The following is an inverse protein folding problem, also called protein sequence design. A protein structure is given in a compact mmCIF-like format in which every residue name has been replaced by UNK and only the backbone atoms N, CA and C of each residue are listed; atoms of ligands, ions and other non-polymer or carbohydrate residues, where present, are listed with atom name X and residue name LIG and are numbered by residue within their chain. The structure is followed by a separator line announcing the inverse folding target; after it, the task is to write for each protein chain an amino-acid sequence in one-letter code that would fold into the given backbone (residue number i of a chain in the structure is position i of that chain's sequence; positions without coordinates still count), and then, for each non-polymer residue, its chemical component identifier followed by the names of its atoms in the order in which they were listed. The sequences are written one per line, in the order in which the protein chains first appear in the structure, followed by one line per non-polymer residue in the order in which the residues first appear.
data_IF_351742675364
#
_entry.id   IF_351742675364
#
_cell.length_a   1.000
_cell.length_b   1.000
_cell.length_c   1.000
_cell.angle_alpha   90.00
_cell.angle_beta   90.00
_cell.angle_gamma   90.00
#
_symmetry.space_group_name_H-M   'P 1'
#
loop_
_entity.id
_entity.type
_entity.pdbx_description
1 polymer ?
#
# COMPACT_ATOMS: atom_id res chain seq x y z
N UNK A 1 8.35 2.55 -6.19
CA UNK A 1 8.47 2.76 -7.52
C UNK A 1 7.14 2.98 -8.20
N UNK A 2 6.03 3.85 -8.52
CA UNK A 2 5.88 4.15 -9.28
C UNK A 2 5.94 3.75 -11.20
N UNK A 3 5.56 2.77 -11.36
CA UNK A 3 5.26 2.96 -13.17
C UNK A 3 4.48 3.12 -13.68
N UNK A 4 4.09 4.83 -14.10
CA UNK A 4 3.12 5.56 -14.77
C UNK A 4 3.16 5.49 -16.38
N UNK A 5 4.58 4.70 -16.88
CA UNK A 5 4.84 4.53 -18.23
C UNK A 5 5.53 5.27 -18.71
N UNK A 6 6.45 6.61 -17.65
CA UNK A 6 7.70 7.06 -18.29
C UNK A 6 9.32 6.01 -17.92
N UNK A 7 10.06 6.63 -18.56
CA UNK A 7 10.89 5.67 -18.58
C UNK A 7 11.69 5.59 -17.55
N UNK A 8 12.22 4.07 -17.74
CA UNK A 8 13.22 3.53 -17.00
C UNK A 8 15.00 3.13 -17.27
N UNK A 9 15.57 3.64 -16.54
CA UNK A 9 17.15 3.71 -16.95
C UNK A 9 17.71 2.42 -16.13
N UNK A 10 18.37 1.46 -16.53
CA UNK A 10 18.67 1.26 -17.86
C UNK A 10 17.52 1.21 -19.01
N UNK A 11 17.81 1.04 -20.37
CA UNK A 11 17.15 1.72 -21.70
C UNK A 11 16.64 0.61 -21.68
N UNK A 12 15.15 -0.01 -21.58
CA UNK A 12 14.51 -1.10 -22.23
C UNK A 12 13.88 -0.73 -23.73
N UNK A 13 13.25 -1.57 -24.61
CA UNK A 13 12.69 -1.43 -26.14
C UNK A 13 11.86 -0.84 -25.92
N UNK A 14 11.73 0.51 -26.55
CA UNK A 14 10.83 1.44 -26.88
C UNK A 14 10.17 2.15 -26.09
N UNK A 15 9.11 3.10 -26.02
CA UNK A 15 9.07 4.29 -25.53
C UNK A 15 7.42 3.74 -24.98
N UNK A 16 6.97 2.98 -23.68
CA UNK A 16 5.94 2.77 -23.94
C UNK A 16 4.58 3.97 -23.59
N UNK A 17 3.64 3.39 -24.20
CA UNK A 17 1.85 3.96 -24.68
C UNK A 17 1.74 4.82 -23.41
N UNK A 18 1.33 5.99 -23.70
CA UNK A 18 0.56 6.84 -22.34
C UNK A 18 -0.34 6.19 -21.39
N UNK A 19 -0.45 6.06 -20.14
CA UNK A 19 -1.75 5.14 -19.85
C UNK A 19 -3.15 6.43 -19.61
N UNK A 20 -2.89 7.87 -20.14
CA UNK A 20 -4.31 8.42 -20.65
C UNK A 20 -5.32 8.16 -21.13
N UNK A 21 -6.57 7.69 -20.51
CA UNK A 21 -7.86 7.81 -21.39
C UNK A 21 -8.22 6.07 -21.23
N UNK A 22 -6.73 5.30 -20.52
CA UNK A 22 -6.97 3.96 -20.17
C UNK A 22 -7.65 3.28 -18.73
N UNK A 23 -8.91 2.16 -19.15
CA UNK A 23 -9.70 2.46 -18.14
C UNK A 23 -9.13 1.88 -16.44
N UNK A 24 -9.27 2.59 -15.63
CA UNK A 24 -8.48 1.98 -14.11
C UNK A 24 -8.23 0.20 -14.09
N UNK A 25 -9.46 -0.53 -14.55
CA UNK A 25 -9.10 -1.87 -14.32
C UNK A 25 -7.85 -2.51 -15.03
N UNK A 26 -7.49 -2.26 -16.03
CA UNK A 26 -6.35 -2.24 -17.06
C UNK A 26 -5.41 -2.64 -16.53
N UNK A 27 -4.78 -1.50 -15.15
CA UNK A 27 -3.54 -1.51 -14.61
C UNK A 27 -3.78 -2.23 -13.44
N UNK A 28 -2.56 -2.98 -12.97
CA UNK A 28 -2.63 -4.02 -11.79
C UNK A 28 -1.66 -3.12 -11.07
N UNK A 29 -1.97 -2.90 -10.09
CA UNK A 29 -1.07 -1.88 -8.52
C UNK A 29 -0.91 -2.87 -7.38
N UNK A 30 0.75 -3.09 -7.32
CA UNK A 30 0.99 -3.48 -6.20
C UNK A 30 1.88 -2.79 -4.94
N UNK A 31 1.18 -2.65 -3.50
CA UNK A 31 2.30 -1.98 -2.29
C UNK A 31 3.65 -2.63 -2.69
N UNK A 32 3.30 -4.51 -2.22
CA UNK A 32 4.28 -5.49 -2.61
C UNK A 32 4.11 -6.55 -3.71
N UNK A 33 5.40 -7.24 -4.60
CA UNK A 33 4.79 -8.36 -5.21
C UNK A 33 6.82 -9.06 -5.12
N UNK A 34 7.15 -9.89 -5.06
CA UNK A 34 8.36 -10.64 -5.10
C UNK A 34 9.44 -9.56 -5.23
N UNK A 35 9.37 -8.79 -6.65
CA UNK A 35 10.46 -8.05 -6.98
C UNK A 35 10.81 -7.04 -6.16
N UNK A 36 9.42 -6.36 -5.57
CA UNK A 36 9.60 -4.98 -4.68
C UNK A 36 10.51 -5.19 -3.28
N UNK A 37 10.06 -6.67 -2.85
CA UNK A 37 10.79 -7.15 -1.43
C UNK A 37 11.98 -7.91 -1.84
N UNK A 38 11.91 -8.75 -2.54
CA UNK A 38 13.35 -9.49 -3.02
C UNK A 38 14.40 -8.85 -3.56
N UNK A 39 14.12 -7.86 -4.37
CA UNK A 39 15.12 -7.00 -4.96
C UNK A 39 15.92 -6.31 -4.13
N UNK A 40 15.86 -6.20 -2.94
CA UNK A 40 15.86 -5.40 -1.39
C UNK A 40 16.98 -6.12 -0.89
N UNK A 41 17.91 -5.45 -0.61
CA UNK A 41 19.50 -6.05 -0.05
C UNK A 41 19.28 -7.15 0.94
N UNK A 42 18.06 -6.66 2.01
CA UNK A 42 17.28 -7.43 2.86
C UNK A 42 16.26 -8.14 2.70
N UNK A 43 15.65 -8.16 1.57
CA UNK A 43 14.18 -8.85 0.87
C UNK A 43 12.80 -8.24 2.01
N UNK A 44 13.22 -6.96 2.63
CA UNK A 44 12.34 -6.50 3.93
C UNK A 44 11.02 -6.30 3.17
N UNK A 45 9.82 -6.57 4.05
CA UNK A 45 8.54 -5.58 3.75
C UNK A 45 8.16 -4.50 4.04
N UNK A 46 7.03 -4.59 3.64
CA UNK A 46 7.06 -2.75 4.01
C UNK A 46 6.77 -2.83 5.76
N UNK A 47 5.71 -4.03 5.83
CA UNK A 47 6.13 -3.92 7.41
C UNK A 47 6.57 -4.19 8.58
N UNK A 48 8.02 -4.68 8.10
CA UNK A 48 9.44 -4.36 8.68
C UNK A 48 10.10 -2.90 8.64
N UNK A 49 9.63 -2.03 7.26
CA UNK A 49 10.28 -1.16 7.21
C UNK A 49 9.53 0.30 8.04
N UNK A 50 8.04 0.54 7.96
CA UNK A 50 7.14 0.93 7.99
C UNK A 50 6.90 1.32 9.75
N UNK A 51 5.89 2.07 10.22
CA UNK A 51 5.52 2.33 11.49
C UNK A 51 4.04 1.63 11.16
N UNK A 52 3.40 1.09 11.81
CA UNK A 52 2.54 0.10 11.67
C UNK A 52 1.20 1.20 11.32
N UNK A 53 0.93 2.31 12.00
CA UNK A 53 -0.40 3.67 11.35
C UNK A 53 0.09 3.85 9.60
N UNK A 54 1.78 4.03 9.06
CA UNK A 54 1.84 4.46 7.71
C UNK A 54 1.34 3.04 7.01
N UNK A 55 1.50 1.74 7.17
CA UNK A 55 1.15 0.55 6.68
C UNK A 55 -0.18 0.67 6.57
N UNK A 56 -0.81 1.30 7.70
CA UNK A 56 -2.55 0.64 7.35
C UNK A 56 -2.68 2.11 6.14
N UNK A 57 -2.42 3.11 6.67
CA UNK A 57 -2.75 3.99 5.85
C UNK A 57 -2.32 3.68 4.00
N UNK A 58 -0.87 2.96 3.82
CA UNK A 58 -0.58 2.32 2.15
C UNK A 58 -1.69 1.26 2.01
N UNK A 59 -2.70 0.28 2.86
CA UNK A 59 -3.04 -0.41 2.21
C UNK A 59 -4.17 -0.21 2.08
N UNK A 60 -4.94 0.35 2.80
CA UNK A 60 -6.03 1.43 2.76
C UNK A 60 -6.54 2.10 1.02
N UNK A 61 -5.39 2.58 1.17
CA UNK A 61 -5.15 3.34 -0.17
C UNK A 61 -4.94 2.33 -1.57
N UNK A 62 -3.73 1.44 -1.35
CA UNK A 62 -4.03 0.95 -2.18
C UNK A 62 -5.32 -0.68 -2.31
N UNK A 63 -5.74 -0.73 -1.69
CA UNK A 63 -7.20 -1.36 -1.21
C UNK A 63 -8.59 -0.79 -2.21
N UNK A 64 -8.59 0.31 -1.92
CA UNK A 64 -9.59 1.18 -2.04
C UNK A 64 -9.14 2.13 -3.60
N UNK A 65 -7.79 1.71 -4.30
CA UNK A 65 -7.86 2.62 -5.27
C UNK A 65 -8.59 2.05 -6.87
N UNK A 66 -8.51 2.83 -7.64
CA UNK A 66 -9.69 1.98 -8.57
C UNK A 66 -8.77 0.88 -9.86
N UNK A 67 -7.56 1.09 -9.10
CA UNK A 67 -6.76 -0.12 -10.06
C UNK A 67 -6.95 -1.37 -9.64
N UNK A 68 -6.75 -2.86 -10.27
CA UNK A 68 -6.67 -4.35 -9.81
C UNK A 68 -5.63 -3.94 -8.28
N UNK A 69 -6.08 -4.44 -7.39
CA UNK A 69 -4.92 -4.41 -6.51
C UNK A 69 -4.34 -5.84 -6.29
N UNK A 70 -2.95 -6.22 -6.36
CA UNK A 70 -2.37 -7.39 -6.57
C UNK A 70 -1.58 -7.57 -4.89
N UNK A 71 -1.71 -8.24 -4.02
CA UNK A 71 -1.47 -8.79 -2.52
C UNK A 71 -0.36 -10.03 -2.74
N UNK A 72 0.85 -9.43 -2.36
CA UNK A 72 1.79 -10.58 -2.00
C UNK A 72 1.44 -11.25 -0.65
N UNK A 73 1.78 -12.66 -1.06
CA UNK A 73 1.69 -13.53 0.43
C UNK A 73 2.04 -13.29 1.77
N UNK A 74 1.13 -12.82 2.84
CA UNK A 74 1.71 -12.30 3.75
C UNK A 74 0.94 -10.95 4.10
N UNK A 75 1.47 -9.92 3.24
CA UNK A 75 1.17 -9.09 3.19
C UNK A 75 -0.40 -8.48 4.19
N UNK A 76 -1.44 -9.29 3.91
CA UNK A 76 -2.45 -9.56 4.78
C UNK A 76 -2.84 -9.93 5.63
N UNK A 77 -1.56 -10.12 6.65
CA UNK A 77 -1.38 -10.09 7.87
C UNK A 77 -0.46 -9.60 8.62
N UNK A 78 0.50 -8.60 7.77
CA UNK A 78 1.28 -7.87 8.06
C UNK A 78 2.75 -8.45 8.44
N UNK A 79 3.01 -9.42 7.53
CA UNK A 79 3.89 -10.36 7.91
C UNK A 79 5.70 -9.57 8.14
N UNK A 80 5.90 -9.77 8.75
CA UNK A 80 7.90 -9.45 8.91
C UNK A 80 8.91 -10.71 8.04
N UNK A 81 8.51 -11.28 8.15
CA UNK A 81 9.31 -12.39 7.60
C UNK A 81 10.15 -11.90 6.04
N UNK A 82 11.13 -11.74 5.87
CA UNK A 82 11.94 -11.52 4.84
C UNK A 82 11.34 -12.43 3.52
N UNK A 83 11.50 -11.56 2.37
CA UNK A 83 11.34 -12.47 1.11
C UNK A 83 12.48 -12.21 0.25
N UNK A 84 13.49 -13.51 0.26
CA UNK A 84 14.70 -13.39 -0.74
C UNK A 84 14.85 -13.26 -1.84
N UNK A 85 15.83 -13.26 -2.38
CA UNK A 85 16.17 -14.03 -3.96
C UNK A 85 16.87 -14.83 -3.33
N UNK A 86 16.38 -16.25 -4.00
CA UNK A 86 17.40 -17.64 -3.79
C UNK A 86 17.66 -18.42 -4.70
N UNK A 87 18.11 -19.32 -5.03
CA UNK A 87 18.68 -20.38 -6.21
C UNK A 87 18.88 -21.69 -5.17
N UNK A 88 18.62 -22.79 -6.14
CA UNK A 88 19.36 -24.25 -5.56
C UNK A 88 20.12 -24.64 -7.05
N UNK A 89 20.58 -24.06 -7.76
CA UNK A 89 21.98 -24.89 -8.84
C UNK A 89 22.63 -25.67 -8.22
N UNK A 90 22.92 -26.99 -9.03
CA UNK A 90 24.31 -27.41 -8.75
C UNK A 90 25.73 -27.06 -9.71
N UNK A 91 25.50 -26.58 -11.10
CA UNK A 91 26.35 -25.84 -11.58
C UNK A 91 27.20 -25.03 -11.24
N UNK A 92 28.74 -24.70 -10.82
CA UNK A 92 29.61 -24.06 -10.38
C UNK A 92 29.65 -22.92 -11.22
N UNK A 93 29.34 -22.91 -12.63
CA UNK A 93 29.62 -21.65 -13.63
C UNK A 93 28.17 -20.96 -13.51
N UNK A 94 27.43 -21.79 -13.16
CA UNK A 94 25.72 -20.62 -12.85
C UNK A 94 25.96 -19.85 -11.40
N UNK A 95 26.19 -21.09 -10.35
CA UNK A 95 26.52 -20.45 -9.28
C UNK A 95 27.48 -18.76 -9.20
N UNK A 96 28.66 -19.03 -9.46
CA UNK A 96 29.37 -17.60 -10.23
C UNK A 96 29.24 -16.90 -10.40
N UNK A 97 28.00 -17.29 -11.70
CA UNK A 97 27.59 -16.23 -12.40
C UNK A 97 26.40 -14.94 -11.63
N UNK A 98 25.85 -16.36 -11.30
CA UNK A 98 24.51 -15.59 -10.47
C UNK A 98 25.18 -14.29 -9.01
N UNK A 99 26.33 -15.08 -8.11
CA UNK A 99 27.06 -13.94 -7.21
C UNK A 99 27.44 -12.88 -8.00
N UNK A 100 28.48 -13.32 -9.04
CA UNK A 100 28.69 -11.77 -9.31
C UNK A 100 27.58 -10.82 -10.22
N UNK A 101 26.70 -11.38 -10.73
CA UNK A 101 25.41 -10.80 -11.37
C UNK A 101 24.82 -10.22 -10.20
N UNK A 102 24.75 -10.74 -9.20
CA UNK A 102 24.07 -9.57 -7.96
C UNK A 102 25.13 -9.03 -7.41
N UNK A 103 26.55 -8.91 -7.15
CA UNK A 103 27.40 -7.97 -6.53
C UNK A 103 26.77 -6.83 -7.86
N UNK A 104 27.23 -7.30 -8.88
CA UNK A 104 26.72 -5.41 -9.87
C UNK A 104 25.82 -5.38 -9.57
N UNK A 105 24.54 -5.59 -9.53
CA UNK A 105 23.21 -5.01 -9.40
C UNK A 105 23.38 -4.26 -8.15
N UNK A 106 24.07 -4.68 -7.12
CA UNK A 106 24.31 -4.38 -5.95
C UNK A 106 24.72 -3.01 -5.51
N UNK A 107 25.95 -3.01 -5.92
CA UNK A 107 27.00 -2.30 -6.96
C UNK A 107 26.17 -0.62 -7.45
N UNK A 108 25.35 -1.19 -7.90
CA UNK A 108 24.69 -0.32 -9.13
C UNK A 108 24.05 0.30 -8.56
N UNK A 109 22.67 -0.35 -7.64
CA UNK A 109 21.87 0.57 -6.60
C UNK A 109 22.50 1.12 -5.33
N UNK A 110 23.99 0.98 -5.35
CA UNK A 110 24.45 1.90 -4.09
C UNK A 110 23.95 1.39 -2.64
N UNK A 111 23.98 -0.10 -2.67
CA UNK A 111 23.55 -0.46 -1.13
C UNK A 111 25.40 -1.13 -0.72
N UNK A 112 24.94 -0.71 0.48
CA UNK A 112 26.14 -0.88 1.38
C UNK A 112 25.72 -2.30 2.47
N UNK A 113 26.65 -3.53 2.97
CA UNK A 113 26.84 -4.24 3.40
C UNK A 113 27.10 -6.00 3.03
N UNK A 114 27.22 -6.51 3.50
CA UNK A 114 27.39 -8.43 3.39
C UNK A 114 26.18 -8.14 2.33
N UNK A 115 26.54 -9.31 0.76
CA UNK A 115 25.34 -9.21 -0.58
C UNK A 115 24.97 -11.22 0.15
N UNK A 116 23.83 -11.12 0.31
CA UNK A 116 23.24 -12.38 0.68
C UNK A 116 23.98 -13.42 -0.26
N UNK A 117 24.22 -14.64 -0.62
CA UNK A 117 24.58 -16.09 -1.31
C UNK A 117 23.20 -16.62 -1.47
N UNK A 118 22.76 -16.48 -2.58
CA UNK A 118 21.48 -16.95 -2.98
C UNK A 118 21.20 -18.56 -3.38
N UNK A 119 22.42 -18.88 -2.74
CA UNK A 119 22.21 -20.64 -3.06
C UNK A 119 22.49 -20.93 -1.21
N UNK A 120 22.49 -19.64 -0.62
CA UNK A 120 22.46 -20.11 1.17
C UNK A 120 20.80 -20.92 1.60
N UNK A 121 20.66 -21.86 1.81
CA UNK A 121 19.26 -22.75 2.05
C UNK A 121 18.50 -21.46 3.35
N UNK A 122 19.29 -21.30 4.29
CA UNK A 122 18.83 -20.41 4.91
C UNK A 122 17.74 -19.17 4.95
N UNK A 123 18.29 -18.40 3.44
CA UNK A 123 17.61 -17.53 2.81
C UNK A 123 16.06 -17.69 2.24
N UNK A 124 16.22 -19.27 1.83
CA UNK A 124 15.14 -19.63 1.57
C UNK A 124 14.18 -20.67 2.60
N UNK A 125 14.79 -20.64 3.81
CA UNK A 125 13.88 -21.18 5.38
C UNK A 125 13.52 -19.91 5.63
N UNK A 126 13.82 -18.90 5.96
CA UNK A 126 13.87 -17.67 6.57
C UNK A 126 12.75 -16.70 5.32
N UNK A 127 12.61 -16.98 4.34
CA UNK A 127 11.49 -16.72 2.92
C UNK A 127 10.33 -17.50 3.19
N UNK A 128 10.30 -18.82 4.16
CA UNK A 128 8.58 -19.31 4.25
C UNK A 128 8.26 -18.73 5.32
N UNK A 129 7.01 -18.52 5.41
CA UNK A 129 5.58 -17.90 6.11
C UNK A 129 6.12 -18.21 7.81
N UNK A 130 5.71 -16.92 8.48
CA UNK A 130 5.82 -17.19 9.91
C UNK A 130 4.80 -17.98 10.27
N UNK A 131 6.25 -18.64 11.38
CA UNK A 131 5.65 -20.26 11.58
C UNK A 131 4.42 -20.17 12.45
N UNK A 132 3.16 -20.47 12.51
CA UNK A 132 2.37 -20.49 13.39
C UNK A 132 2.61 -20.92 14.98
N UNK A 133 2.17 -19.54 15.47
CA UNK A 133 2.56 -19.31 16.89
C UNK A 133 3.78 -18.27 16.77
N UNK A 134 4.22 -17.21 15.79
CA UNK A 134 5.09 -16.18 16.22
C UNK A 134 4.93 -15.27 15.47
N UNK A 135 3.57 -15.16 14.98
CA UNK A 135 2.74 -13.80 14.80
C UNK A 135 2.46 -13.12 15.87
N UNK A 136 2.78 -11.64 15.47
CA UNK A 136 2.71 -10.43 16.53
C UNK A 136 0.98 -10.20 16.97
N UNK A 137 0.37 -10.30 18.12
CA UNK A 137 -0.94 -9.20 18.06
C UNK A 137 -1.74 -8.92 17.34
N UNK A 138 -0.78 -8.35 16.91
CA UNK A 138 -0.98 -6.90 16.20
C UNK A 138 -1.73 -7.84 14.07
N UNK A 139 -1.46 -8.66 14.13
CA UNK A 139 -1.23 -9.64 12.65
C UNK A 139 -3.02 -9.74 12.42
N UNK A 140 -3.79 -10.34 13.47
CA UNK A 140 -5.24 -10.59 13.47
C UNK A 140 -5.53 -9.00 13.42
N UNK A 141 -5.51 -7.93 13.84
CA UNK A 141 -5.85 -6.77 13.62
C UNK A 141 -5.93 -6.35 12.47
N UNK A 142 -4.51 -6.40 11.87
CA UNK A 142 -4.37 -6.42 10.67
C UNK A 142 -5.36 -6.54 9.54
N UNK A 143 -5.06 -8.29 9.80
CA UNK A 143 -6.17 -9.06 8.98
C UNK A 143 -7.58 -8.96 8.82
N UNK A 144 -7.79 -8.66 9.87
CA UNK A 144 -9.23 -7.96 10.06
C UNK A 144 -9.58 -6.44 9.12
N UNK A 145 -8.34 -5.24 9.02
CA UNK A 145 -8.27 -4.23 8.48
C UNK A 145 -8.78 -4.82 7.01
N UNK A 146 -7.47 -5.40 6.75
CA UNK A 146 -7.74 -5.83 5.23
C UNK A 146 -9.08 -6.71 4.90
N UNK A 147 -10.05 -7.42 5.29
CA UNK A 147 -10.90 -8.10 5.65
C UNK A 147 -12.00 -6.72 5.32
N UNK A 148 -12.05 -5.99 5.91
CA UNK A 148 -13.19 -4.93 5.63
C UNK A 148 -12.85 -3.93 4.64
N UNK A 149 -11.53 -3.71 4.63
CA UNK A 149 -11.07 -2.63 3.16
C UNK A 149 -11.52 -3.67 1.65
N UNK A 150 -11.60 -5.29 1.80
CA UNK A 150 -11.74 -6.40 1.18
C UNK A 150 -13.03 -6.15 0.85
N UNK A 151 -13.96 -6.07 1.68
CA UNK A 151 -15.27 -6.07 1.89
C UNK A 151 -16.33 -5.12 1.27
N UNK A 152 -15.46 -3.41 1.67
CA UNK A 152 -15.76 -2.16 1.14
C UNK A 152 -15.73 -1.92 -0.62
N UNK A 153 -13.99 -3.18 -0.70
CA UNK A 153 -14.34 -2.86 -2.40
C UNK A 153 -15.07 -3.09 -2.50
N UNK A 154 -15.40 -4.49 -2.53
CA UNK A 154 -16.69 -5.50 -2.92
C UNK A 154 -17.89 -4.97 -3.02
N UNK A 155 -18.39 -4.13 -1.91
CA UNK A 155 -19.89 -3.68 -1.85
C UNK A 155 -19.82 -2.90 -2.58
N UNK A 156 -19.19 -1.68 -2.26
CA UNK A 156 -19.39 -0.38 -2.83
C UNK A 156 -18.86 -0.26 -4.26
N UNK A 157 -19.48 0.32 -5.13
CA UNK A 157 -19.40 -0.03 -6.71
C UNK A 157 -18.59 1.43 -6.61
N UNK A 158 -18.55 2.18 -5.73
CA UNK A 158 -17.66 3.64 -6.12
C UNK A 158 -16.16 3.01 -5.73
N UNK A 159 -16.67 2.23 -4.89
CA UNK A 159 -14.67 1.62 -4.33
C UNK A 159 -14.29 0.34 -5.15
N UNK A 160 -14.90 0.06 -6.34
CA UNK A 160 -14.43 -0.96 -6.91
C UNK A 160 -13.55 -0.53 -8.20
N UNK A 161 -12.87 -1.46 -9.67
CA UNK A 161 -12.31 -1.20 -10.63
C UNK A 161 -13.48 -0.85 -11.72
N UNK A 162 -14.44 -1.36 -11.63
CA UNK A 162 -15.74 -1.39 -12.20
C UNK A 162 -15.65 -0.22 -13.90
N UNK A 163 -14.58 0.97 -13.42
CA UNK A 163 -14.37 1.47 -14.61
C UNK A 163 -15.62 2.64 -14.93
N UNK A 164 -16.44 2.62 -14.17
CA UNK A 164 -17.73 3.42 -14.16
C UNK A 164 -17.77 4.60 -12.59
N UNK A 165 -16.34 4.68 -12.32
CA UNK A 165 -16.29 5.48 -11.41
C UNK A 165 -15.74 7.00 -11.92
N UNK A 166 -16.11 8.47 -11.72
CA UNK A 166 -15.13 9.45 -11.85
C UNK A 166 -14.49 9.44 -10.20
N UNK A 167 -13.14 10.30 -10.57
CA UNK A 167 -12.32 10.53 -9.35
C UNK A 167 -11.83 11.59 -9.94
N UNK A 168 -11.84 12.61 -8.36
CA UNK A 168 -11.06 13.76 -8.61
C UNK A 168 -10.56 13.84 -6.97
N UNK A 169 -8.87 14.10 -7.46
CA UNK A 169 -7.86 14.54 -6.14
C UNK A 169 -7.37 15.74 -6.48
N UNK A 170 -6.98 15.93 -5.03
CA UNK A 170 -6.14 16.98 -4.31
C UNK A 170 -5.01 16.82 -3.45
N UNK A 171 -3.40 17.16 -3.68
CA UNK A 171 -2.59 16.65 -3.27
C UNK A 171 -1.98 18.28 -2.92
N UNK A 172 -1.74 18.26 -1.53
CA UNK A 172 -1.07 19.44 -0.88
C UNK A 172 0.12 18.95 0.10
N UNK A 173 1.04 18.92 -0.15
CA UNK A 173 2.20 18.86 1.11
C UNK A 173 2.20 17.40 1.39
N UNK A 174 1.55 16.73 2.55
CA UNK A 174 1.45 15.73 3.34
C UNK A 174 0.26 14.78 3.34
N UNK A 175 -0.62 15.62 2.60
CA UNK A 175 -2.05 15.73 2.46
C UNK A 175 -2.08 14.88 1.28
N UNK A 176 -3.80 14.06 0.73
CA UNK A 176 -4.45 13.66 -0.49
C UNK A 176 -5.65 13.68 -0.19
N UNK A 177 -6.67 14.28 -0.39
CA UNK A 177 -8.17 13.80 -0.83
C UNK A 177 -8.74 13.37 -2.31
N UNK A 178 -9.18 12.62 -2.17
CA UNK A 178 -9.73 12.11 -3.06
C UNK A 178 -11.25 11.76 -3.12
N UNK A 179 -12.23 12.31 -4.36
CA UNK A 179 -13.67 12.34 -3.95
C UNK A 179 -14.22 11.04 -5.33
N UNK A 180 -14.47 10.06 -5.33
CA UNK A 180 -14.85 9.04 -5.93
C UNK A 180 -16.32 9.01 -6.01
N UNK A 181 -16.54 8.87 -7.17
CA UNK A 181 -18.41 8.70 -7.42
C UNK A 181 -18.76 8.21 -8.56
N UNK A 182 -20.27 7.31 -8.03
CA UNK A 182 -20.87 6.45 -8.61
C UNK A 182 -22.24 6.41 -9.34
N UNK A 183 -22.71 6.91 -10.62
CA UNK A 183 -23.88 8.26 -10.44
C UNK A 183 -23.46 8.99 -9.58
N UNK A 184 -24.99 9.03 -8.26
CA UNK A 184 -24.84 10.00 -7.45
C UNK A 184 -24.37 9.60 -6.07
N UNK A 185 -24.07 8.52 -6.11
CA UNK A 185 -23.42 8.05 -4.88
C UNK A 185 -21.80 8.75 -4.82
N UNK A 186 -21.07 9.08 -3.75
CA UNK A 186 -20.09 9.92 -3.70
C UNK A 186 -19.32 9.21 -2.06
N UNK A 187 -18.39 9.10 -2.65
CA UNK A 187 -17.42 8.79 -1.32
C UNK A 187 -16.15 9.25 -1.49
N UNK A 188 -14.99 9.47 -0.45
CA UNK A 188 -14.66 10.79 0.24
C UNK A 188 -13.42 9.69 0.62
N UNK A 189 -11.90 9.90 0.43
CA UNK A 189 -11.10 9.55 0.34
C UNK A 189 -10.02 10.62 1.38
N UNK A 190 -9.70 10.63 2.99
CA UNK A 190 -8.46 11.64 3.53
C UNK A 190 -7.85 11.05 3.91
N UNK A 191 -6.37 11.14 3.07
CA UNK A 191 -5.06 10.81 3.53
C UNK A 191 -4.14 11.65 4.06
N UNK A 192 -3.53 11.38 5.41
CA UNK A 192 -2.37 12.40 5.76
C UNK A 192 -1.21 11.84 6.31
N UNK A 193 -0.37 12.16 5.72
CA UNK A 193 1.11 11.04 5.88
C UNK A 193 2.17 11.68 7.18
N UNK A 194 1.66 13.04 7.59
CA UNK A 194 2.26 13.93 8.87
C UNK A 194 1.24 14.84 8.90
N UNK A 195 1.80 15.76 9.79
CA UNK A 195 1.47 16.96 10.65
C UNK A 195 1.97 18.47 9.92
N UNK A 196 2.57 18.27 9.43
CA UNK A 196 3.52 19.38 8.16
C UNK A 196 2.14 20.55 7.93
N UNK A 197 1.17 19.77 7.15
CA UNK A 197 -0.14 20.68 6.82
C UNK A 197 -1.00 20.84 8.04
N UNK A 198 -0.95 22.05 8.06
CA UNK A 198 -2.26 22.79 9.86
C UNK A 198 -3.61 22.91 9.05
N UNK A 199 -3.58 22.60 6.96
CA UNK A 199 -4.97 22.77 6.76
C UNK A 199 -5.97 22.29 7.33
N UNK A 200 -7.65 22.45 7.28
CA UNK A 200 -8.29 22.10 7.57
C UNK A 200 -8.44 20.39 6.70
N UNK A 201 -8.45 19.58 6.73
CA UNK A 201 -8.51 17.76 6.49
C UNK A 201 -9.95 17.97 6.45
N UNK A 202 -10.24 18.05 4.55
CA UNK A 202 -11.52 17.82 4.15
C UNK A 202 -12.03 19.20 3.73
N UNK A 203 -12.40 19.68 2.41
CA UNK A 203 -12.78 20.82 1.56
C UNK A 203 -14.03 20.29 0.73
N UNK A 204 -14.93 19.13 1.29
CA UNK A 204 -16.18 18.85 0.87
C UNK A 204 -16.84 19.81 1.08
N UNK A 205 -17.84 19.90 -0.51
CA UNK A 205 -18.55 20.76 -0.72
C UNK A 205 -19.47 20.78 -0.37
N UNK A 206 -20.06 20.03 0.73
CA UNK A 206 -21.41 19.64 1.60
C UNK A 206 -21.32 19.29 2.85
N UNK A 207 -22.20 18.78 3.67
CA UNK A 207 -22.16 19.04 5.55
C UNK A 207 -22.64 17.93 5.34
N UNK A 208 -22.75 16.77 4.86
CA UNK A 208 -23.71 15.54 4.74
C UNK A 208 -22.41 14.42 4.67
N UNK A 209 -21.25 14.27 4.84
CA UNK A 209 -19.92 13.22 5.06
C UNK A 209 -19.98 12.73 6.66
N UNK A 210 -20.41 11.34 6.23
CA UNK A 210 -19.88 10.62 7.30
C UNK A 210 -18.91 9.63 7.59
N UNK A 211 -18.25 9.17 8.55
CA UNK A 211 -16.95 8.77 8.49
C UNK A 211 -17.59 6.99 8.72
N UNK A 212 -16.64 6.25 7.68
CA UNK A 212 -17.17 4.56 7.92
C UNK A 212 -16.14 4.02 7.80
N UNK A 213 -14.63 4.68 7.56
CA UNK A 213 -13.69 4.35 8.39
C UNK A 213 -12.52 4.80 8.70
N UNK A 214 -11.60 4.49 9.79
CA UNK A 214 -10.49 5.72 10.13
C UNK A 214 -9.35 4.14 10.65
N UNK A 215 -8.00 4.63 9.94
CA UNK A 215 -7.02 3.55 10.22
C UNK A 215 -6.39 4.00 11.56
N UNK A 216 -6.69 5.08 12.47
CA UNK A 216 -6.20 5.55 13.61
C UNK A 216 -7.41 5.11 14.70
N UNK A 217 -8.48 4.35 14.40
CA UNK A 217 -9.34 3.77 15.21
C UNK A 217 -8.78 2.51 16.22
N UNK A 218 -9.22 2.77 17.40
CA UNK A 218 -8.68 1.48 18.17
C UNK A 218 -9.09 0.02 17.80
N UNK A 219 -9.96 -0.20 17.18
CA UNK A 219 -10.18 -1.56 16.32
C UNK A 219 -9.45 -1.77 15.76
N UNK A 220 -8.92 -1.20 14.99
CA UNK A 220 -7.02 -1.30 14.17
C UNK A 220 -5.83 -0.93 14.71
N UNK A 221 -5.83 -1.10 15.61
CA UNK A 221 -4.80 -0.67 16.91
C UNK A 221 -4.03 0.29 16.67
N UNK A 222 -5.07 0.97 16.27
CA UNK A 222 -4.28 2.82 16.10
C UNK A 222 -4.56 4.38 17.39
N UNK A 223 -4.08 5.12 17.34
CA UNK A 223 -4.21 5.62 18.90
C UNK A 223 -5.37 6.47 19.09
N UNK A 224 -6.47 6.75 18.49
CA UNK A 224 -8.05 7.15 18.64
C UNK A 224 -7.99 7.77 17.29
N UNK A 225 -9.36 7.26 17.03
CA UNK A 225 -10.29 8.06 16.40
C UNK A 225 -10.39 9.47 16.01
N UNK A 226 -10.68 9.93 14.60
CA UNK A 226 -10.60 11.37 14.45
C UNK A 226 -12.71 11.93 14.91
N UNK A 227 -13.20 10.78 14.47
CA UNK A 227 -14.68 10.80 14.29
C UNK A 227 -15.17 9.70 14.63
N UNK A 228 -16.27 9.19 15.79
CA UNK A 228 -17.04 7.31 15.75
C UNK A 228 -17.48 7.16 13.91
N UNK A 229 -17.77 5.89 13.91
CA UNK A 229 -18.50 5.32 12.45
C UNK A 229 -19.92 6.21 12.38
N UNK A 230 -20.22 6.97 11.51
CA UNK A 230 -21.29 7.23 11.65
C UNK A 230 -21.50 8.39 12.18
N UNK A 231 -20.68 9.34 12.73
CA UNK A 231 -20.54 10.71 12.80
C UNK A 231 -20.35 11.85 12.04
N UNK A 232 -21.37 12.72 11.80
CA UNK A 232 -21.23 13.46 10.83
C UNK A 232 -19.58 14.48 10.84
N UNK A 233 -19.15 14.52 10.02
CA UNK A 233 -18.17 15.69 9.76
C UNK A 233 -18.17 16.77 9.54
N UNK A 234 -18.77 17.28 11.02
CA UNK A 234 -19.27 18.63 10.87
C UNK A 234 -18.01 19.39 11.22
N UNK A 235 -18.20 20.98 10.49
CA UNK A 235 -17.38 22.24 10.02
C UNK A 235 -16.41 21.74 9.30
N UNK A 236 -16.34 21.17 8.34
CA UNK A 236 -15.21 20.96 7.25
C UNK A 236 -14.20 20.91 7.70
N UNK A 237 -13.74 20.69 8.75
CA UNK A 237 -12.67 19.92 9.59
C UNK A 237 -12.40 18.91 10.55
N UNK A 238 -11.58 17.60 10.20
CA UNK A 238 -12.06 16.27 10.49
C UNK A 238 -10.45 16.52 11.22
N UNK A 239 -10.45 16.96 13.12
CA UNK A 239 -8.86 17.01 13.18
C UNK A 239 -8.46 15.31 13.56
N UNK A 240 -8.10 14.82 13.15
CA UNK A 240 -7.19 13.90 13.41
C UNK A 240 -6.24 14.23 14.86
N UNK A 241 -6.21 13.25 15.31
CA UNK A 241 -5.52 13.58 16.89
C UNK A 241 -4.01 13.19 16.10
N UNK A 242 -3.18 12.10 15.62
CA UNK A 242 -2.47 12.04 15.40
C UNK A 242 -1.99 11.23 13.69
N UNK A 243 -1.38 12.03 12.90
CA UNK A 243 -0.94 11.36 11.51
C UNK A 243 0.07 10.42 11.92
N UNK A 244 0.14 9.26 10.76
CA UNK A 244 -0.20 9.17 9.20
C UNK A 244 -1.97 8.28 9.75
N UNK A 245 -3.04 9.08 8.82
CA UNK A 245 -4.15 8.67 8.82
C UNK A 245 -4.81 8.59 7.46
N UNK A 246 -5.83 6.96 6.78
CA UNK A 246 -6.47 7.28 5.87
C UNK A 246 -7.96 7.15 6.56
N UNK A 247 -9.01 8.17 6.24
CA UNK A 247 -10.36 8.20 6.36
C UNK A 247 -11.30 8.14 4.79
N UNK A 248 -12.25 7.03 5.48
CA UNK A 248 -12.97 6.84 4.27
C UNK A 248 -14.40 7.55 4.93
N UNK A 249 -14.87 8.85 3.73
CA UNK A 249 -15.89 9.00 3.98
C UNK A 249 -17.35 8.69 2.84
N UNK A 250 -18.20 8.83 3.25
CA UNK A 250 -19.64 8.61 2.73
C UNK A 250 -20.52 9.85 2.52
N UNK A 251 -21.06 10.41 1.59
CA UNK A 251 -21.70 11.53 1.29
C UNK A 251 -23.37 11.27 1.79
N UNK A 252 -23.78 11.18 2.63
CA UNK A 252 -25.61 11.16 3.10
C UNK A 252 -26.15 12.68 2.17
N UNK A 253 -27.40 11.67 1.70
CA UNK A 253 -28.33 12.70 0.91
C UNK A 253 -29.29 13.31 2.02
#
# INVERSE_FOLDING_TARGET
YVYDGRYFDPPGPAPRQSPEGLAAWRFVAALQNHDQVGNRLHGERLAALLPYELLKVAVALHLLAPWRPLLFQGEEWASRAPFWYFTDHSEPSVIDGLREGRRREFEAFGWEGPIPDPQDSRYFESSRWDAPGALPPQTDVHRSLVRELLRLRRTVPALDSSGTTHAYSWAEDDRLEVVREHGEDRWGFVVRLSDRSKAPVVRLDSASWRTVLDTSDPRWGGPGRALAPGEPAADRAVRSPTPPQFLLLHEER
#
